data_IF_909090068495
#
_entry.id   IF_909090068495
#
_cell.length_a   1.000
_cell.length_b   1.000
_cell.length_c   1.000
_cell.angle_alpha   90.00
_cell.angle_beta   90.00
_cell.angle_gamma   90.00
#
_symmetry.space_group_name_H-M   'P 1'
#
loop_
_entity.id
_entity.type
_entity.pdbx_description
1 polymer ?
#
# COMPACT_ATOMS: atom_id res chain seq x y z
N UNK A 1 -40.86 32.75 13.80
CA UNK A 1 -40.86 32.18 13.15
C UNK A 1 -39.29 31.88 12.64
N UNK A 2 -38.82 30.73 13.37
CA UNK A 2 -37.34 30.24 13.41
C UNK A 2 -36.87 29.16 12.43
N UNK A 3 -36.42 29.23 11.45
CA UNK A 3 -36.30 28.39 10.42
C UNK A 3 -34.53 27.95 10.75
N UNK A 4 -34.21 26.58 11.20
CA UNK A 4 -33.29 25.76 11.57
C UNK A 4 -32.35 25.65 10.44
N UNK A 5 -31.47 26.45 10.62
CA UNK A 5 -30.16 26.51 9.49
C UNK A 5 -28.61 25.54 10.02
N UNK A 6 -29.92 24.55 10.34
CA UNK A 6 -28.56 23.21 10.63
C UNK A 6 -28.92 22.05 9.76
N UNK A 7 -29.68 21.68 9.02
CA UNK A 7 -29.58 20.56 8.04
C UNK A 7 -28.91 20.81 6.52
N UNK A 8 -28.81 21.44 5.82
CA UNK A 8 -28.53 21.98 4.57
C UNK A 8 -27.00 21.87 4.32
N UNK A 9 -25.96 22.18 5.35
CA UNK A 9 -24.51 21.80 5.30
C UNK A 9 -23.55 20.64 6.12
N UNK A 10 -24.84 19.55 5.43
CA UNK A 10 -24.36 18.27 5.91
C UNK A 10 -25.25 17.13 4.89
N UNK A 11 -24.87 17.96 3.66
CA UNK A 11 -25.03 16.95 2.31
C UNK A 11 -24.31 17.33 1.22
N UNK A 12 -22.72 17.49 1.17
CA UNK A 12 -21.57 17.97 0.42
C UNK A 12 -20.69 17.21 1.07
N UNK A 13 -20.50 16.05 1.60
CA UNK A 13 -19.57 14.89 2.32
C UNK A 13 -19.66 13.57 2.06
N UNK A 14 -20.86 13.26 1.13
CA UNK A 14 -20.83 12.12 0.63
C UNK A 14 -20.83 11.78 -0.98
N UNK A 15 -20.20 12.64 -1.72
CA UNK A 15 -19.38 12.13 -3.18
C UNK A 15 -18.90 10.91 -2.87
N UNK A 16 -19.21 9.91 -3.03
CA UNK A 16 -18.47 8.23 -2.48
C UNK A 16 -17.24 9.04 -3.29
N UNK A 17 -16.21 8.37 -3.46
CA UNK A 17 -14.70 7.97 -3.90
C UNK A 17 -15.03 6.66 -4.79
N UNK A 18 -16.04 6.61 -5.55
CA UNK A 18 -15.77 5.74 -6.52
C UNK A 18 -14.70 5.57 -7.93
N UNK A 19 -13.57 5.85 -6.84
CA UNK A 19 -12.27 5.43 -8.04
C UNK A 19 -12.52 4.56 -8.45
N UNK A 20 -13.15 4.47 -9.64
CA UNK A 20 -13.27 3.40 -10.51
C UNK A 20 -11.76 2.80 -10.93
N UNK A 21 -11.42 1.34 -10.08
CA UNK A 21 -10.49 0.88 -10.35
C UNK A 21 -10.90 0.45 -12.03
N UNK A 22 -9.64 1.27 -12.64
CA UNK A 22 -9.75 0.86 -13.93
C UNK A 22 -8.75 -0.04 -14.28
N UNK A 23 -9.25 -1.18 -15.89
CA UNK A 23 -7.99 -2.11 -16.32
C UNK A 23 -7.18 -1.31 -15.43
N UNK A 24 -6.24 -2.43 -14.94
CA UNK A 24 -4.76 -1.95 -14.66
C UNK A 24 -4.07 -1.82 -15.76
N UNK A 25 -4.06 -0.54 -16.66
CA UNK A 25 -3.45 -0.96 -17.86
C UNK A 25 -1.86 -0.06 -17.33
N UNK A 26 -0.80 -1.74 -16.75
CA UNK A 26 0.12 -1.67 -16.52
C UNK A 26 0.86 -1.90 -17.94
N UNK A 27 1.25 -0.35 -18.60
CA UNK A 27 2.15 -0.70 -19.62
C UNK A 27 3.31 -1.45 -18.94
N UNK A 28 3.75 -2.36 -19.22
CA UNK A 28 5.21 -3.30 -18.84
C UNK A 28 6.02 -2.51 -19.80
N UNK A 29 6.21 -1.20 -19.65
CA UNK A 29 6.90 -0.48 -20.59
C UNK A 29 8.13 0.20 -19.99
N UNK A 30 8.47 0.30 -18.48
CA UNK A 30 9.46 0.67 -18.04
C UNK A 30 9.86 0.06 -16.19
N UNK A 31 9.30 -1.07 -16.21
CA UNK A 31 9.40 -1.68 -15.07
C UNK A 31 11.06 -2.21 -14.91
N UNK A 32 11.68 -2.19 -14.04
CA UNK A 32 13.49 -2.85 -14.38
C UNK A 32 13.12 -4.19 -13.63
N UNK A 33 13.98 -4.93 -14.21
CA UNK A 33 13.68 -6.39 -13.97
C UNK A 33 14.13 -7.08 -12.92
N UNK A 34 14.77 -6.42 -11.80
CA UNK A 34 14.23 -6.54 -10.16
C UNK A 34 14.02 -5.01 -9.52
N UNK A 35 13.83 -5.17 -8.68
CA UNK A 35 13.43 -3.95 -7.83
C UNK A 35 13.60 -4.33 -6.20
N UNK A 36 15.10 -3.76 -5.83
CA UNK A 36 15.40 -3.65 -4.42
C UNK A 36 14.38 -2.85 -3.83
N UNK A 37 13.82 -3.27 -2.42
CA UNK A 37 12.90 -2.94 -1.50
C UNK A 37 13.65 -3.37 -0.15
N UNK A 38 13.34 -1.80 0.39
CA UNK A 38 13.60 -2.95 2.16
C UNK A 38 12.93 -2.45 3.30
N UNK A 39 12.40 -3.21 3.60
CA UNK A 39 11.42 -3.35 4.76
C UNK A 39 12.04 -2.86 6.09
N UNK A 40 10.96 -1.87 7.02
CA UNK A 40 11.44 -1.41 8.10
C UNK A 40 10.66 -1.86 9.02
N UNK A 41 11.05 -2.64 10.24
CA UNK A 41 9.74 -2.68 11.27
C UNK A 41 8.97 -1.51 12.51
N UNK A 42 10.12 -0.29 12.67
CA UNK A 42 9.74 0.67 13.30
C UNK A 42 9.49 1.54 12.39
N UNK A 43 8.87 2.68 13.15
CA UNK A 43 7.81 3.91 12.86
C UNK A 43 9.63 5.15 12.41
N UNK A 44 9.11 5.71 11.19
CA UNK A 44 10.06 7.02 10.71
C UNK A 44 11.80 6.04 10.35
N UNK A 45 11.12 4.65 9.58
CA UNK A 45 12.41 3.97 9.30
C UNK A 45 13.84 3.67 9.90
N UNK A 46 13.43 3.94 11.26
CA UNK A 46 14.18 3.33 11.99
C UNK A 46 14.39 1.71 12.58
N UNK A 47 15.45 1.31 13.48
CA UNK A 47 15.70 -0.19 13.44
C UNK A 47 15.86 -0.75 12.92
N UNK A 48 15.41 -2.48 13.08
CA UNK A 48 16.00 -3.26 11.95
C UNK A 48 14.85 -3.63 10.56
N UNK A 49 15.98 -4.07 9.59
CA UNK A 49 15.28 -3.42 8.16
C UNK A 49 15.99 -4.96 7.23
N UNK A 50 15.22 -5.49 6.49
CA UNK A 50 15.57 -5.97 5.58
C UNK A 50 15.21 -5.44 3.86
N UNK A 51 16.63 -6.04 2.98
CA UNK A 51 16.46 -5.78 1.55
C UNK A 51 15.77 -6.59 0.75
N UNK A 52 15.05 -6.90 0.03
CA UNK A 52 14.79 -7.87 -0.80
C UNK A 52 14.74 -7.02 -2.08
N UNK A 53 15.03 -8.36 -3.38
CA UNK A 53 15.07 -8.12 -4.42
C UNK A 53 14.15 -8.53 -5.15
N UNK A 54 13.09 -7.80 -5.51
CA UNK A 54 11.66 -7.96 -6.38
C UNK A 54 11.33 -8.34 -7.42
N UNK A 55 10.66 -9.23 -8.35
CA UNK A 55 10.72 -9.51 -9.61
C UNK A 55 9.36 -8.65 -9.59
N UNK A 56 9.08 -7.66 -10.81
CA UNK A 56 7.75 -6.70 -10.92
C UNK A 56 6.59 -7.61 -11.89
N UNK A 57 5.12 -7.31 -10.79
CA UNK A 57 4.10 -7.90 -10.98
C UNK A 57 3.57 -9.30 -10.20
N UNK A 58 5.22 -9.85 -9.71
CA UNK A 58 4.97 -10.97 -9.19
C UNK A 58 4.77 -11.10 -7.86
N UNK A 59 4.06 -11.78 -7.15
CA UNK A 59 3.54 -11.74 -5.39
C UNK A 59 4.72 -12.03 -4.96
N UNK A 60 4.88 -11.53 -3.93
CA UNK A 60 5.71 -11.31 -2.91
C UNK A 60 5.25 -11.52 -1.72
N UNK A 61 5.22 -13.16 -1.30
CA UNK A 61 5.21 -13.30 0.23
C UNK A 61 5.66 -13.07 1.08
N UNK A 62 5.57 -11.83 2.51
CA UNK A 62 6.54 -11.89 3.44
C UNK A 62 6.87 -12.94 4.35
N UNK A 63 8.18 -13.33 4.61
CA UNK A 63 8.46 -14.15 5.56
C UNK A 63 7.92 -14.35 7.02
N UNK A 64 7.25 -15.03 7.43
CA UNK A 64 6.75 -15.01 8.82
C UNK A 64 6.56 -14.11 9.97
N UNK A 65 8.26 -14.01 10.27
CA UNK A 65 9.06 -13.61 11.59
C UNK A 65 9.04 -11.71 10.64
N UNK A 66 8.93 -12.00 9.79
CA UNK A 66 8.27 -10.61 9.22
C UNK A 66 7.06 -9.47 9.06
N UNK A 67 6.40 -10.52 8.29
CA UNK A 67 4.96 -10.05 8.34
C UNK A 67 4.07 -9.22 9.11
N UNK A 68 5.01 -9.49 10.76
CA UNK A 68 3.79 -8.73 11.70
C UNK A 68 4.75 -7.48 11.99
N UNK A 69 5.57 -7.34 11.73
CA UNK A 69 6.47 -6.40 12.53
C UNK A 69 7.30 -5.37 11.15
N UNK A 70 6.10 -4.47 10.22
CA UNK A 70 6.47 -3.75 9.45
C UNK A 70 5.60 -2.27 9.86
N UNK A 71 6.33 -1.13 9.72
CA UNK A 71 6.42 0.40 9.64
C UNK A 71 6.45 1.02 8.56
N UNK A 72 7.22 0.38 7.71
CA UNK A 72 7.46 1.25 6.20
C UNK A 72 8.48 0.25 5.22
N UNK A 73 7.93 0.80 4.17
CA UNK A 73 9.09 0.51 2.60
C UNK A 73 10.01 1.58 2.25
N UNK A 74 10.98 1.33 1.95
CA UNK A 74 11.74 2.12 1.12
C UNK A 74 11.94 1.63 -0.24
N UNK A 75 11.88 2.33 -1.47
CA UNK A 75 11.89 1.85 -2.47
C UNK A 75 12.75 2.86 -3.84
N UNK A 76 12.55 2.51 -4.88
CA UNK A 76 13.32 3.55 -6.14
C UNK A 76 11.79 4.52 -6.07
N UNK A 77 12.38 5.70 -6.47
CA UNK A 77 11.63 6.62 -6.63
C UNK A 77 10.51 6.58 -7.74
N UNK A 78 10.54 6.12 -8.54
CA UNK A 78 10.11 5.92 -10.00
C UNK A 78 9.05 4.40 -9.73
N UNK A 79 9.16 3.83 -8.56
CA UNK A 79 8.24 2.50 -8.37
C UNK A 79 6.87 2.61 -7.87
N UNK A 80 6.03 2.19 -8.10
CA UNK A 80 4.89 1.65 -7.24
C UNK A 80 4.57 0.55 -7.00
N UNK A 81 3.79 0.14 -6.06
CA UNK A 81 3.56 -0.95 -5.18
C UNK A 81 2.06 -1.05 -4.81
N UNK A 82 1.74 -2.55 -4.98
CA UNK A 82 0.27 -3.17 -3.93
C UNK A 82 0.91 -4.06 -2.74
N UNK A 83 0.32 -3.21 -1.46
CA UNK A 83 0.46 -3.95 0.14
C UNK A 83 -1.00 -4.81 0.24
N UNK A 84 -0.84 -6.17 0.84
CA UNK A 84 -2.08 -6.56 1.07
C UNK A 84 -1.45 -6.56 2.56
N UNK A 85 -3.21 -7.31 3.05
CA UNK A 85 -3.02 -7.46 4.54
C UNK A 85 -3.26 -9.26 4.81
N UNK A 86 -3.29 -9.85 3.63
CA UNK A 86 -3.32 -11.50 3.37
C UNK A 86 -2.26 -11.78 2.58
N UNK A 87 -1.62 -12.83 2.51
CA UNK A 87 -0.54 -13.92 1.99
C UNK A 87 -1.38 -14.14 0.44
N UNK A 88 -0.46 -14.07 -0.55
CA UNK A 88 -0.41 -14.68 -1.92
C UNK A 88 -1.13 -13.72 -2.64
N UNK A 89 -1.28 -12.25 -2.25
CA UNK A 89 -1.67 -10.88 -2.68
C UNK A 89 -3.43 -11.71 -3.47
N UNK A 90 -3.95 -11.96 -2.39
CA UNK A 90 -5.60 -12.73 -2.93
C UNK A 90 -6.50 -11.30 -2.66
N UNK A 91 -6.81 -10.74 -3.99
CA UNK A 91 -7.56 -9.52 -4.36
C UNK A 91 -8.69 -10.02 -3.88
N UNK A 92 -9.46 -11.17 -3.59
CA UNK A 92 -11.15 -11.26 -3.24
C UNK A 92 -11.30 -11.33 -1.56
N UNK A 93 -10.42 -10.85 -0.89
CA UNK A 93 -10.18 -11.51 0.78
C UNK A 93 -9.73 -9.95 1.55
N UNK A 94 -8.77 -9.60 0.34
CA UNK A 94 -7.76 -8.88 0.74
C UNK A 94 -8.23 -7.15 1.18
N UNK A 95 -7.82 -6.46 2.16
CA UNK A 95 -7.60 -5.28 2.35
C UNK A 95 -6.01 -5.05 1.47
N UNK A 96 -5.83 -3.72 0.44
CA UNK A 96 -5.00 -3.26 -0.21
C UNK A 96 -4.73 -2.11 -0.51
N UNK A 97 -3.49 -1.92 -0.74
CA UNK A 97 -3.33 -0.25 -0.89
C UNK A 97 -2.09 -0.23 -2.20
N UNK A 98 -2.44 0.51 -2.98
CA UNK A 98 -1.31 1.36 -3.92
C UNK A 98 -0.73 2.65 -3.31
N UNK A 99 0.97 2.66 -3.41
CA UNK A 99 1.53 3.48 -2.76
C UNK A 99 2.47 3.41 -3.96
N UNK A 100 3.24 5.06 -4.49
CA UNK A 100 4.04 5.33 -5.36
C UNK A 100 5.19 6.01 -4.91
N UNK A 101 6.45 5.98 -5.33
CA UNK A 101 7.81 6.61 -4.69
C UNK A 101 8.38 5.77 -4.30
N UNK A 102 9.56 6.71 -3.27
CA UNK A 102 10.49 5.82 -2.29
C UNK A 102 10.42 5.53 -0.80
N UNK A 103 9.38 6.47 -0.60
CA UNK A 103 9.45 5.60 0.91
C UNK A 103 7.42 5.81 1.27
N UNK A 104 7.27 5.23 1.66
CA UNK A 104 5.99 5.23 2.74
C UNK A 104 6.09 4.21 4.36
N UNK A 105 5.54 5.05 4.97
CA UNK A 105 5.05 4.96 6.19
C UNK A 105 3.84 4.36 6.89
N UNK A 106 3.81 3.33 7.24
CA UNK A 106 2.30 2.36 7.72
C UNK A 106 1.94 3.09 8.76
N UNK A 107 2.89 3.91 9.88
CA UNK A 107 2.30 3.58 11.63
C UNK A 107 0.90 4.19 11.55
N UNK A 108 0.33 5.13 10.88
CA UNK A 108 -1.09 5.25 10.97
C UNK A 108 -2.02 5.16 10.04
N UNK A 109 -1.75 3.95 9.32
CA UNK A 109 -2.81 2.87 8.88
C UNK A 109 -2.68 1.69 9.04
N UNK A 110 -4.07 1.26 8.32
CA UNK A 110 -4.35 0.20 8.58
C UNK A 110 -3.21 -1.27 8.11
N UNK A 111 -2.26 -0.87 7.40
CA UNK A 111 -1.11 -1.55 7.34
C UNK A 111 0.07 -1.75 7.74
N UNK A 112 -0.08 -1.04 9.12
CA UNK A 112 1.12 -0.88 10.77
C UNK A 112 1.21 -2.97 10.95
N UNK A 113 2.23 -3.43 10.97
CA UNK A 113 2.56 -5.18 11.63
C UNK A 113 1.74 -6.11 10.61
N UNK A 114 1.01 -5.06 9.59
CA UNK A 114 -0.27 -5.91 8.76
C UNK A 114 0.01 -6.70 7.03
N UNK A 115 1.31 -5.76 6.85
CA UNK A 115 1.74 -6.13 5.39
C UNK A 115 1.99 -7.50 5.43
N UNK A 116 1.18 -8.54 4.89
CA UNK A 116 1.49 -10.11 4.33
C UNK A 116 1.82 -10.50 3.10
N UNK A 117 1.73 -9.94 2.20
CA UNK A 117 2.18 -10.08 0.62
C UNK A 117 2.51 -8.67 0.10
N UNK A 118 2.93 -8.57 -1.08
CA UNK A 118 3.12 -7.22 -1.91
C UNK A 118 3.55 -7.23 -3.47
N UNK A 119 3.08 -6.58 -4.21
CA UNK A 119 3.33 -6.64 -5.82
C UNK A 119 3.81 -5.53 -5.95
N UNK A 120 5.19 -5.45 -7.13
CA UNK A 120 5.51 -4.32 -7.68
C UNK A 120 4.66 -3.82 -9.01
N UNK A 121 4.68 -2.65 -9.23
CA UNK A 121 3.54 -1.79 -9.84
C UNK A 121 4.20 -0.96 -10.71
#
# INVERSE_FOLDING_TARGET
MNLNFSAILMLILTIVSVTIAGPLDFKKRDLPSIVPLTFYQDCEFSGNHQTYQLLPLDCFNLPTNWATLISGINVSSNICYIVYNNPNCDFTSAYSQRYCGPISSFCYTPFNDNVRSLIIA
#
